data_IF_448763093934
#
_entry.id   IF_448763093934
#
_cell.length_a   1.000
_cell.length_b   1.000
_cell.length_c   1.000
_cell.angle_alpha   90.00
_cell.angle_beta   90.00
_cell.angle_gamma   90.00
#
_symmetry.space_group_name_H-M   'P 1'
#
loop_
_entity.id
_entity.type
_entity.pdbx_description
1 polymer ?
#
# COMPACT_ATOMS: atom_id res chain seq x y z
N UNK A 1 7.99 46.52 -11.05
CA UNK A 1 8.66 47.39 -9.75
C UNK A 1 9.07 46.02 -9.01
N UNK A 2 10.62 45.43 -9.29
CA UNK A 2 10.78 44.37 -8.84
C UNK A 2 11.15 44.19 -7.19
N UNK A 3 10.66 43.79 -6.37
CA UNK A 3 11.05 43.73 -5.13
C UNK A 3 12.00 42.83 -5.08
N UNK A 4 12.55 43.19 -4.22
CA UNK A 4 14.10 42.37 -3.68
C UNK A 4 14.11 41.51 -2.42
N UNK A 5 14.05 40.14 -2.41
CA UNK A 5 13.71 39.80 -1.52
C UNK A 5 15.22 40.05 -0.45
N UNK A 6 15.50 40.62 0.55
CA UNK A 6 16.49 40.06 1.37
C UNK A 6 16.58 38.86 2.00
N UNK A 7 17.58 38.35 1.98
CA UNK A 7 18.02 36.50 2.42
C UNK A 7 18.64 37.07 3.69
N UNK A 8 18.14 36.94 4.86
CA UNK A 8 19.23 37.21 6.21
C UNK A 8 19.46 35.89 6.50
N UNK A 9 20.96 35.33 5.98
CA UNK A 9 21.50 34.58 6.02
C UNK A 9 21.82 34.11 7.87
N UNK A 10 21.13 33.81 8.11
CA UNK A 10 21.76 33.14 9.80
C UNK A 10 22.69 31.89 10.02
N UNK A 11 23.90 32.65 10.34
CA UNK A 11 25.18 31.29 10.23
C UNK A 11 24.81 30.43 11.96
N UNK A 12 24.28 29.18 11.47
CA UNK A 12 24.51 28.25 13.06
C UNK A 12 25.57 27.88 13.25
N UNK A 13 26.08 27.94 14.20
CA UNK A 13 27.72 27.31 14.42
C UNK A 13 27.56 25.37 14.46
N UNK A 14 28.31 24.87 13.55
CA UNK A 14 28.29 23.48 13.16
C UNK A 14 29.38 23.56 14.26
N UNK A 15 28.43 22.74 15.74
CA UNK A 15 29.40 22.04 16.83
C UNK A 15 29.65 20.69 16.31
N UNK A 16 30.98 20.70 16.08
CA UNK A 16 31.85 19.16 15.29
C UNK A 16 31.63 18.35 16.55
N UNK A 17 30.90 17.44 16.85
CA UNK A 17 30.69 16.12 17.53
C UNK A 17 31.68 15.40 17.48
N UNK A 18 33.07 14.92 17.85
CA UNK A 18 33.87 14.17 18.14
C UNK A 18 33.52 13.16 18.22
N UNK A 19 33.55 12.11 17.49
CA UNK A 19 33.08 10.63 18.12
C UNK A 19 35.02 10.24 18.46
N UNK A 20 34.99 10.20 20.07
CA UNK A 20 35.94 8.48 20.53
C UNK A 20 35.59 7.39 19.86
N UNK A 21 36.24 7.48 18.74
CA UNK A 21 36.74 5.29 19.00
C UNK A 21 37.31 5.09 20.00
N UNK A 22 36.76 4.57 21.15
CA UNK A 22 37.21 4.28 22.34
C UNK A 22 37.46 2.36 21.66
N UNK A 23 38.34 2.17 21.01
CA UNK A 23 38.79 0.25 20.82
C UNK A 23 39.23 0.37 22.31
N UNK A 24 38.46 -0.36 22.97
CA UNK A 24 38.76 -1.57 23.65
C UNK A 24 38.68 -3.23 23.25
N UNK A 25 39.91 -3.48 23.30
CA UNK A 25 40.74 -4.50 23.63
C UNK A 25 40.14 -6.28 24.69
N UNK A 26 40.69 -6.80 23.59
CA UNK A 26 40.59 -8.15 24.19
C UNK A 26 40.59 -8.28 25.59
N UNK A 27 39.76 -8.76 26.14
CA UNK A 27 40.09 -9.37 27.60
C UNK A 27 38.77 -10.51 27.65
N UNK A 28 39.46 -11.63 28.26
CA UNK A 28 37.90 -12.92 28.01
C UNK A 28 37.51 -12.04 29.81
N UNK A 29 35.97 -12.16 29.15
CA UNK A 29 35.22 -12.28 30.26
C UNK A 29 34.38 -13.34 30.44
N UNK A 30 34.50 -13.82 31.59
CA UNK A 30 33.35 -14.71 32.60
C UNK A 30 31.97 -15.10 31.74
N UNK A 31 31.66 -16.33 31.44
CA UNK A 31 30.14 -16.05 30.94
C UNK A 31 29.49 -15.70 31.90
N UNK A 32 29.02 -14.45 31.84
CA UNK A 32 27.30 -14.15 32.57
C UNK A 32 26.63 -14.01 31.03
N UNK A 33 25.73 -15.10 31.21
CA UNK A 33 24.41 -14.99 30.07
C UNK A 33 23.70 -13.78 30.73
N UNK A 34 24.23 -12.73 29.88
CA UNK A 34 23.50 -11.49 29.76
C UNK A 34 22.23 -11.98 28.77
N UNK A 35 20.77 -12.09 29.73
CA UNK A 35 19.97 -12.81 29.38
C UNK A 35 19.57 -11.37 28.94
N UNK A 36 19.48 -10.84 27.87
CA UNK A 36 18.76 -9.19 27.25
C UNK A 36 17.12 -9.87 26.80
N UNK A 37 16.71 -9.36 27.63
CA UNK A 37 15.10 -9.70 27.13
C UNK A 37 14.61 -8.00 25.97
N UNK A 38 14.52 -7.86 25.07
CA UNK A 38 13.86 -7.14 24.58
C UNK A 38 12.11 -7.38 24.95
N UNK A 39 11.70 -5.87 25.58
CA UNK A 39 10.00 -6.12 25.56
C UNK A 39 9.56 -5.42 24.06
N UNK A 40 9.20 -5.84 23.16
CA UNK A 40 8.95 -5.23 21.75
C UNK A 40 7.38 -4.88 21.82
N UNK A 41 6.90 -4.56 23.25
CA UNK A 41 4.90 -4.07 23.40
C UNK A 41 5.17 -3.27 22.64
N UNK A 42 5.84 -1.65 23.05
CA UNK A 42 5.32 -0.95 22.60
C UNK A 42 5.60 -0.48 21.02
N UNK A 43 6.60 -1.50 19.93
CA UNK A 43 6.98 -1.62 18.90
C UNK A 43 5.94 -2.45 18.31
N UNK A 44 5.31 -3.24 18.66
CA UNK A 44 4.50 -3.78 18.06
C UNK A 44 3.03 -2.91 18.29
N UNK A 45 2.79 -2.36 19.05
CA UNK A 45 1.36 -1.16 19.41
C UNK A 45 1.77 -0.45 18.27
N UNK A 46 2.87 0.19 18.33
CA UNK A 46 3.12 1.43 16.95
C UNK A 46 3.42 0.60 16.10
N UNK A 47 3.95 -0.27 15.24
CA UNK A 47 3.67 -0.65 14.55
C UNK A 47 2.32 -1.37 13.53
N UNK A 48 1.40 -2.03 14.60
CA UNK A 48 0.33 -2.43 14.34
C UNK A 48 -0.31 -1.56 14.06
N UNK A 49 -0.98 -0.69 14.72
CA UNK A 49 -2.21 1.17 14.66
C UNK A 49 -1.70 2.13 13.89
N UNK A 50 0.13 2.51 14.11
CA UNK A 50 0.56 3.98 13.42
C UNK A 50 1.18 3.59 12.22
N UNK A 51 1.20 2.24 11.51
CA UNK A 51 1.92 1.92 10.29
C UNK A 51 0.85 1.13 9.26
N UNK A 52 0.82 -0.15 9.59
CA UNK A 52 0.14 -1.14 9.17
C UNK A 52 -1.33 -0.69 8.92
N UNK A 53 -1.75 -0.72 10.41
CA UNK A 53 -3.76 -0.03 10.28
C UNK A 53 -3.96 1.38 9.21
N UNK A 54 -3.26 2.59 9.73
CA UNK A 54 -3.02 3.67 9.29
C UNK A 54 -3.05 3.37 7.56
N UNK A 55 -1.96 2.78 7.36
CA UNK A 55 -1.55 2.32 5.86
C UNK A 55 -2.29 2.17 5.15
N UNK A 56 -3.35 1.14 5.68
CA UNK A 56 -4.44 0.47 4.82
C UNK A 56 -5.68 1.51 4.70
N UNK A 57 -5.96 2.43 5.67
CA UNK A 57 -6.69 3.46 5.97
C UNK A 57 -6.85 4.71 5.23
N UNK A 58 -5.26 4.52 4.94
CA UNK A 58 -4.94 5.42 3.97
C UNK A 58 -4.93 5.45 2.29
N UNK A 59 -4.63 4.03 2.24
CA UNK A 59 -4.89 3.20 0.98
C UNK A 59 -6.97 2.82 0.43
N UNK A 60 -7.60 2.68 1.83
CA UNK A 60 -8.57 2.59 1.32
C UNK A 60 -9.17 4.45 0.87
N UNK A 61 -9.33 5.05 2.07
CA UNK A 61 -9.29 6.51 1.68
C UNK A 61 -9.19 7.13 0.33
N UNK A 62 -7.49 6.50 -0.16
CA UNK A 62 -7.42 7.41 -1.81
C UNK A 62 -8.19 6.58 -2.79
N UNK A 63 -8.48 4.66 -2.61
CA UNK A 63 -9.63 4.51 -3.54
C UNK A 63 -10.93 4.63 -3.43
N UNK A 64 -11.30 5.34 -2.51
CA UNK A 64 -12.03 6.49 -2.54
C UNK A 64 -12.46 7.78 -3.50
N UNK A 65 -11.18 8.27 -3.39
CA UNK A 65 -10.31 9.29 -4.66
C UNK A 65 -11.04 8.64 -5.48
N UNK A 66 -9.87 7.99 -5.90
CA UNK A 66 -9.88 7.44 -7.27
C UNK A 66 -10.78 7.20 -7.81
N UNK A 67 -12.24 6.28 -7.19
CA UNK A 67 -12.87 5.99 -7.69
C UNK A 67 -14.24 7.74 -8.36
N UNK A 68 -14.21 8.14 -7.86
CA UNK A 68 -14.49 9.85 -7.57
C UNK A 68 -14.15 10.48 -8.76
N UNK A 69 -12.65 10.36 -8.48
CA UNK A 69 -11.95 10.94 -10.10
C UNK A 69 -12.02 10.09 -11.47
N UNK A 70 -12.18 8.97 -11.37
CA UNK A 70 -12.55 8.16 -12.62
C UNK A 70 -14.04 8.52 -13.28
N UNK A 71 -15.21 8.69 -11.96
CA UNK A 71 -16.37 9.13 -12.52
C UNK A 71 -16.18 10.34 -12.91
N UNK A 72 -15.48 11.07 -12.62
CA UNK A 72 -15.71 12.32 -13.15
C UNK A 72 -14.82 12.47 -14.68
N UNK A 73 -14.08 11.57 -14.79
CA UNK A 73 -13.19 11.28 -16.26
C UNK A 73 -14.63 10.59 -17.15
N UNK A 74 -15.10 9.73 -16.55
CA UNK A 74 -16.23 8.81 -17.32
C UNK A 74 -17.05 10.22 -17.74
N UNK A 75 -17.93 11.26 -16.70
CA UNK A 75 -18.59 12.15 -17.28
C UNK A 75 -18.16 12.91 -18.13
N UNK A 76 -17.00 14.11 -17.78
CA UNK A 76 -16.52 14.34 -18.74
C UNK A 76 -14.61 14.57 -19.06
N UNK A 77 -14.62 13.84 -20.25
CA UNK A 77 -13.49 13.28 -20.57
C UNK A 77 -12.55 14.70 -21.49
N UNK A 78 -11.50 14.88 -20.81
CA UNK A 78 -10.37 16.55 -21.12
C UNK A 78 -9.70 16.28 -19.99
N UNK A 79 -8.25 16.90 -20.26
CA UNK A 79 -7.13 16.99 -20.10
C UNK A 79 -6.87 17.22 -18.49
N UNK A 80 -7.90 18.29 -17.65
CA UNK A 80 -7.95 18.12 -16.22
C UNK A 80 -8.43 16.95 -15.54
N UNK A 81 -9.54 16.28 -16.33
CA UNK A 81 -10.39 15.21 -15.66
C UNK A 81 -9.32 13.78 -15.89
N UNK A 82 -8.31 13.62 -17.04
CA UNK A 82 -7.60 12.49 -16.52
C UNK A 82 -6.53 13.04 -16.08
N UNK A 83 -5.96 14.31 -15.63
CA UNK A 83 -4.96 14.23 -14.74
C UNK A 83 -5.75 14.23 -13.18
N UNK A 84 -6.65 14.41 -13.35
CA UNK A 84 -7.04 13.93 -12.08
C UNK A 84 -7.34 12.81 -11.38
N UNK A 85 -7.45 11.84 -12.37
CA UNK A 85 -7.52 10.29 -12.30
C UNK A 85 -6.26 9.56 -12.34
N UNK A 86 -5.24 10.24 -13.11
CA UNK A 86 -3.96 9.95 -12.62
C UNK A 86 -3.17 10.60 -11.30
N UNK A 87 -3.19 11.23 -11.20
CA UNK A 87 -2.37 11.70 -10.04
C UNK A 87 -3.52 11.05 -8.92
N UNK A 88 -4.60 11.23 -8.42
CA UNK A 88 -5.39 9.83 -7.66
C UNK A 88 -4.81 8.55 -8.02
N UNK A 89 -4.80 7.82 -9.13
CA UNK A 89 -4.21 6.59 -9.11
C UNK A 89 -2.40 6.37 -8.39
N UNK A 90 -1.71 7.75 -8.63
CA UNK A 90 -0.24 7.61 -7.63
C UNK A 90 -0.53 8.01 -6.31
N UNK A 91 -1.44 8.91 -5.62
CA UNK A 91 -2.07 8.72 -4.43
C UNK A 91 -2.38 7.16 -3.74
N UNK A 92 -3.39 6.98 -4.35
CA UNK A 92 -3.55 5.75 -3.80
C UNK A 92 -2.31 4.28 -4.26
N UNK A 93 -1.50 4.68 -5.18
CA UNK A 93 -0.26 4.17 -5.13
C UNK A 93 0.81 4.05 -3.70
N UNK A 94 1.17 5.31 -3.74
CA UNK A 94 1.97 5.59 -2.39
C UNK A 94 1.42 5.00 -1.24
N UNK A 95 0.37 4.19 -0.44
CA UNK A 95 0.21 3.51 0.64
C UNK A 95 0.18 2.07 0.17
N UNK A 96 0.04 1.70 -0.92
CA UNK A 96 0.24 0.61 -1.30
C UNK A 96 1.70 0.05 -0.70
N UNK A 97 2.70 0.91 -1.79
CA UNK A 97 4.31 0.62 -1.76
C UNK A 97 4.63 0.19 -0.34
N UNK A 98 4.27 1.48 0.31
CA UNK A 98 4.99 1.89 1.55
C UNK A 98 4.05 0.48 2.49
N UNK A 99 3.43 -0.18 2.24
CA UNK A 99 2.95 -1.12 2.61
C UNK A 99 3.06 -2.81 2.34
N UNK A 100 3.71 -2.80 1.46
CA UNK A 100 4.98 -3.90 1.02
C UNK A 100 5.71 -4.74 1.87
N UNK A 101 5.93 -3.80 2.90
CA UNK A 101 7.36 -4.25 4.04
C UNK A 101 5.95 -5.30 5.15
N UNK A 102 4.99 -5.44 4.96
CA UNK A 102 3.98 -6.26 6.08
C UNK A 102 3.01 -6.76 4.68
N UNK A 103 3.63 -7.65 4.10
CA UNK A 103 2.55 -8.52 3.36
C UNK A 103 2.41 -9.82 3.92
N UNK A 104 1.83 -9.55 4.93
CA UNK A 104 0.96 -11.13 5.80
C UNK A 104 -0.69 -10.79 6.29
N UNK A 105 -0.81 -11.96 7.02
CA UNK A 105 -2.40 -11.36 7.25
C UNK A 105 -3.18 -11.65 6.09
N UNK A 106 -4.36 -10.62 6.55
CA UNK A 106 -5.48 -10.55 5.35
C UNK A 106 -5.04 -10.16 4.15
N UNK A 107 -3.83 -9.23 4.03
CA UNK A 107 -3.56 -9.19 2.23
C UNK A 107 -3.18 -10.58 1.77
N UNK A 108 -2.56 -11.25 2.21
CA UNK A 108 -2.28 -12.79 1.83
C UNK A 108 -3.27 -13.50 1.43
N UNK A 109 -3.85 -13.71 3.17
CA UNK A 109 -4.90 -14.50 3.30
C UNK A 109 -6.55 -14.36 2.28
N UNK A 110 -6.28 -13.44 2.36
CA UNK A 110 -8.14 -12.94 0.92
C UNK A 110 -7.17 -12.83 -0.23
N UNK A 111 -5.95 -13.46 -0.61
CA UNK A 111 -5.38 -12.79 -2.26
C UNK A 111 -5.74 -11.53 -2.42
N UNK A 112 -5.66 -10.42 -1.80
CA UNK A 112 -5.74 -8.73 -2.33
C UNK A 112 -4.68 -8.94 -2.95
N UNK A 113 -2.93 -9.14 -2.57
CA UNK A 113 -2.02 -8.90 -2.97
C UNK A 113 -1.91 -8.80 -4.51
N UNK A 114 -2.15 -10.67 -5.23
CA UNK A 114 -2.59 -10.63 -6.73
C UNK A 114 -3.55 -9.91 -7.20
N UNK A 115 -4.78 -9.52 -6.50
CA UNK A 115 -5.48 -9.23 -7.32
C UNK A 115 -5.69 -7.55 -7.45
N UNK A 116 -4.84 -7.02 -6.68
CA UNK A 116 -4.50 -5.41 -6.51
C UNK A 116 -3.13 -5.21 -7.54
N UNK A 117 -2.18 -6.06 -7.75
CA UNK A 117 -0.95 -5.79 -7.63
C UNK A 117 -0.12 -7.12 -8.70
N UNK A 118 -0.96 -7.65 -9.03
CA UNK A 118 -0.51 -8.68 -10.42
C UNK A 118 0.20 -8.01 -11.56
N UNK A 119 1.73 -8.32 -11.67
CA UNK A 119 2.48 -8.12 -13.17
C UNK A 119 3.22 -9.24 -13.25
N UNK A 120 3.71 -9.35 -14.89
CA UNK A 120 3.14 -8.27 -15.91
C UNK A 120 1.58 -8.97 -16.02
N UNK A 121 0.59 -7.83 -16.35
CA UNK A 121 -0.52 -7.97 -17.29
C UNK A 121 -0.42 -8.88 -18.09
N UNK A 122 -1.21 -9.86 -18.48
CA UNK A 122 -1.53 -10.35 -19.95
C UNK A 122 -2.34 -9.09 -20.98
N UNK A 123 -1.86 -8.45 -21.33
CA UNK A 123 -2.52 -7.09 -22.37
C UNK A 123 -2.89 -7.64 -23.36
N UNK A 124 -3.00 -9.18 -24.16
CA UNK A 124 -4.25 -9.90 -24.94
C UNK A 124 -5.37 -9.93 -23.97
N UNK A 125 -4.97 -10.88 -23.38
CA UNK A 125 -6.52 -10.68 -22.61
C UNK A 125 -7.53 -9.41 -21.78
N UNK A 126 -6.47 -9.05 -21.42
CA UNK A 126 -7.06 -7.50 -21.50
C UNK A 126 -7.53 -6.46 -21.92
N UNK A 127 -6.85 -6.77 -23.32
CA UNK A 127 -7.47 -6.16 -24.62
C UNK A 127 -8.93 -6.66 -25.16
N UNK A 128 -8.81 -7.56 -25.03
CA UNK A 128 -10.24 -8.70 -25.74
C UNK A 128 -11.32 -8.60 -24.47
N UNK A 129 -10.76 -8.53 -23.19
CA UNK A 129 -11.59 -8.21 -21.80
C UNK A 129 -12.62 -6.97 -22.26
N UNK A 130 -11.20 -5.64 -21.99
CA UNK A 130 -12.29 -4.34 -22.90
C UNK A 130 -12.70 -4.29 -23.50
N UNK A 131 -12.66 -4.85 -24.90
CA UNK A 131 -13.50 -4.76 -25.98
C UNK A 131 -14.79 -5.11 -25.99
N UNK A 132 -14.70 -6.15 -25.09
CA UNK A 132 -16.28 -6.87 -24.92
C UNK A 132 -17.06 -6.77 -23.03
N UNK A 133 -16.47 -5.71 -22.85
CA UNK A 133 -16.83 -5.32 -21.69
C UNK A 133 -18.21 -4.93 -21.87
N UNK A 134 -19.31 -5.30 -21.06
CA UNK A 134 -20.52 -4.35 -20.85
C UNK A 134 -21.56 -4.74 -19.71
N UNK A 135 -20.80 -3.90 -18.68
CA UNK A 135 -21.09 -4.10 -17.15
C UNK A 135 -20.76 -5.31 -16.34
N UNK A 136 -20.22 -6.54 -16.78
CA UNK A 136 -19.93 -7.30 -16.06
C UNK A 136 -19.27 -7.29 -14.95
N UNK A 137 -19.73 -7.45 -13.36
CA UNK A 137 -18.99 -7.95 -12.35
C UNK A 137 -17.26 -8.75 -12.75
N UNK A 138 -16.48 -8.18 -12.85
CA UNK A 138 -15.05 -8.08 -12.58
C UNK A 138 -14.08 -9.08 -11.37
N UNK A 139 -14.82 -8.76 -10.31
CA UNK A 139 -14.11 -9.57 -8.74
C UNK A 139 -13.64 -10.62 -8.88
N UNK A 140 -14.34 -11.37 -9.94
CA UNK A 140 -13.88 -12.66 -10.04
C UNK A 140 -13.23 -12.94 -11.18
N UNK A 141 -12.46 -12.31 -11.81
CA UNK A 141 -11.56 -12.27 -13.60
C UNK A 141 -9.96 -12.55 -12.44
N UNK A 142 -9.81 -12.84 -13.71
CA UNK A 142 -7.78 -13.24 -13.43
C UNK A 142 -7.23 -11.81 -12.80
N UNK A 143 -6.37 -11.92 -12.35
CA UNK A 143 -5.34 -10.92 -11.59
C UNK A 143 -4.86 -10.02 -12.54
N UNK A 144 -4.49 -11.11 -13.72
CA UNK A 144 -3.50 -10.24 -15.03
C UNK A 144 -4.59 -9.47 -15.77
N UNK A 145 -5.67 -9.25 -15.48
CA UNK A 145 -6.52 -7.88 -16.42
C UNK A 145 -7.47 -6.92 -15.17
N UNK A 146 -6.92 -6.80 -14.24
CA UNK A 146 -7.63 -5.86 -13.09
C UNK A 146 -6.32 -5.48 -11.88
N UNK A 147 -6.68 -4.60 -10.84
CA UNK A 147 -5.66 -3.84 -10.10
C UNK A 147 -5.09 -2.64 -10.80
N UNK A 148 -4.83 -2.36 -10.34
CA UNK A 148 -3.80 -1.15 -10.11
C UNK A 148 -2.93 -0.72 -11.52
N UNK A 149 -2.36 -2.25 -11.78
CA UNK A 149 -1.70 -2.00 -13.63
C UNK A 149 -2.45 -2.43 -14.36
N UNK A 150 -4.09 -2.39 -14.26
CA UNK A 150 -4.88 -2.52 -15.62
C UNK A 150 -5.38 -0.97 -15.51
N UNK A 151 -5.65 -0.32 -14.14
CA UNK A 151 -5.48 1.13 -14.04
C UNK A 151 -4.95 1.93 -14.98
N UNK A 152 -3.52 1.58 -14.39
CA UNK A 152 -2.55 2.13 -15.17
C UNK A 152 -2.05 2.36 -16.52
N UNK A 153 -2.58 1.02 -16.92
CA UNK A 153 -2.60 1.14 -18.22
C UNK A 153 -3.58 1.70 -19.41
N UNK A 154 -4.97 1.69 -18.77
CA UNK A 154 -5.60 2.86 -18.87
C UNK A 154 -5.21 4.30 -19.18
N UNK A 155 -4.87 4.56 -17.90
CA UNK A 155 -4.56 6.01 -17.53
C UNK A 155 -3.34 6.92 -18.33
N UNK A 156 -2.07 5.36 -18.07
CA UNK A 156 -1.23 6.32 -19.12
C UNK A 156 -0.58 5.77 -20.35
N UNK A 157 -1.11 4.80 -20.30
CA UNK A 157 -0.75 4.05 -21.90
C UNK A 157 0.60 2.77 -21.45
N UNK A 158 0.69 1.84 -22.59
CA UNK A 158 1.11 0.48 -22.46
C UNK A 158 2.39 0.31 -22.14
N UNK A 159 3.09 0.79 -21.60
CA UNK A 159 4.21 1.26 -20.67
C UNK A 159 5.75 0.98 -21.69
N UNK A 160 5.28 0.38 -23.16
CA UNK A 160 6.15 -0.17 -24.08
C UNK A 160 6.47 0.75 -25.19
N UNK A 161 5.51 1.41 -25.35
CA UNK A 161 5.38 2.40 -26.87
C UNK A 161 5.42 3.92 -26.27
N UNK A 162 4.33 4.08 -25.18
CA UNK A 162 3.87 5.52 -25.00
C UNK A 162 3.49 5.31 -23.10
N UNK A 163 4.19 6.26 -22.11
CA UNK A 163 3.28 6.54 -21.24
C UNK A 163 2.88 8.07 -21.18
N UNK A 164 2.20 8.32 -21.97
CA UNK A 164 1.47 9.64 -22.69
C UNK A 164 0.11 8.55 -23.32
N UNK A 165 -1.25 9.05 -22.79
CA UNK A 165 -2.57 9.01 -22.88
C UNK A 165 -3.96 10.20 -23.43
N UNK A 166 -3.90 9.87 -24.43
CA UNK A 166 -4.88 11.20 -24.86
C UNK A 166 -6.27 10.91 -24.01
N UNK A 167 -7.21 11.77 -24.34
CA UNK A 167 -8.48 12.09 -23.12
C UNK A 167 -9.81 11.56 -24.25
N UNK A 168 -9.46 10.66 -25.36
CA UNK A 168 -10.53 9.78 -26.14
C UNK A 168 -10.47 8.69 -26.15
N UNK A 169 -10.56 8.29 -24.59
CA UNK A 169 -11.18 6.83 -23.84
C UNK A 169 -12.59 6.26 -24.39
N UNK A 170 -11.90 4.81 -25.39
CA UNK A 170 -13.35 4.17 -25.57
C UNK A 170 -14.92 4.34 -24.44
N UNK A 171 -15.72 4.20 -24.81
CA UNK A 171 -16.97 3.07 -23.92
C UNK A 171 -16.93 2.53 -23.75
N UNK A 172 -16.54 1.20 -23.90
CA UNK A 172 -15.98 0.38 -23.32
C UNK A 172 -14.44 0.42 -22.42
N UNK A 173 -13.57 1.38 -22.51
CA UNK A 173 -12.38 1.66 -21.76
C UNK A 173 -12.68 2.05 -20.53
N UNK A 174 -13.92 3.50 -20.82
CA UNK A 174 -14.34 4.05 -19.74
C UNK A 174 -14.78 3.55 -18.25
N UNK A 175 -16.12 2.65 -19.00
CA UNK A 175 -16.46 1.50 -18.18
C UNK A 175 -15.94 0.10 -17.67
N UNK A 176 -14.84 0.21 -18.54
CA UNK A 176 -13.88 -0.67 -17.68
C UNK A 176 -12.57 -0.29 -16.81
N UNK A 177 -12.49 1.19 -16.43
CA UNK A 177 -12.16 1.75 -15.46
C UNK A 177 -13.05 2.40 -14.86
N UNK A 178 -14.23 2.57 -14.55
CA UNK A 178 -14.99 2.40 -13.52
C UNK A 178 -15.11 1.54 -12.57
N UNK A 179 -15.77 -0.13 -13.32
CA UNK A 179 -15.45 -1.24 -12.97
C UNK A 179 -13.88 -2.09 -12.12
N UNK A 180 -13.26 -1.30 -12.77
CA UNK A 180 -11.44 -1.59 -12.11
C UNK A 180 -11.98 -0.98 -10.47
N UNK A 181 -12.03 0.47 -10.58
CA UNK A 181 -11.70 1.53 -9.50
C UNK A 181 -12.96 1.28 -8.76
N UNK A 182 -14.06 0.02 -8.40
CA UNK A 182 -14.68 -0.13 -7.60
C UNK A 182 -14.26 -1.37 -7.22
N UNK A 183 -13.85 -1.96 -7.96
CA UNK A 183 -13.57 -3.54 -7.42
C UNK A 183 -12.25 -3.20 -6.65
N UNK A 184 -11.41 -2.32 -6.66
CA UNK A 184 -10.16 -2.17 -6.35
C UNK A 184 -10.67 -1.10 -5.04
N UNK A 185 -11.23 -0.58 -5.13
CA UNK A 185 -11.93 0.26 -3.47
C UNK A 185 -12.48 -1.35 -2.64
N UNK A 186 -13.30 -2.44 -3.37
CA UNK A 186 -13.73 -3.70 -2.63
C UNK A 186 -13.00 -4.01 -1.56
N UNK A 187 -11.93 -4.33 -2.80
CA UNK A 187 -10.73 -5.05 -2.15
C UNK A 187 -9.59 -4.13 -1.07
N UNK A 188 -9.87 -2.93 -0.91
CA UNK A 188 -9.06 -1.81 0.17
C UNK A 188 -9.84 -2.05 1.08
N UNK A 189 -10.97 -1.80 1.06
CA UNK A 189 -12.01 -1.84 2.37
C UNK A 189 -12.03 -2.96 2.84
N UNK A 190 -12.23 -4.05 2.27
CA UNK A 190 -12.09 -5.77 3.05
C UNK A 190 -10.73 -5.97 4.04
N UNK A 191 -9.58 -5.38 3.29
CA UNK A 191 -8.08 -5.20 3.35
C UNK A 191 -8.51 -4.30 4.80
N UNK A 192 -9.01 -2.88 5.35
CA UNK A 192 -9.06 -2.09 6.08
C UNK A 192 -10.14 -2.80 6.85
N UNK A 193 -10.95 -3.46 6.77
CA UNK A 193 -12.04 -3.83 7.63
C UNK A 193 -11.34 -5.12 8.44
N UNK A 194 -10.45 -6.15 7.37
CA UNK A 194 -9.87 -7.25 7.86
C UNK A 194 -8.73 -6.81 9.45
N UNK A 195 -8.30 -5.50 9.46
CA UNK A 195 -7.20 -5.20 10.30
C UNK A 195 -8.07 -4.78 10.96
N UNK A 196 -9.32 -3.81 11.24
CA UNK A 196 -9.61 -2.70 11.87
C UNK A 196 -10.81 -3.49 12.56
N UNK A 197 -11.78 -4.21 11.90
CA UNK A 197 -12.98 -4.13 12.19
C UNK A 197 -13.26 -6.10 12.84
N UNK A 198 -13.07 -6.88 11.75
CA UNK A 198 -13.18 -8.17 11.87
C UNK A 198 -12.37 -8.60 10.83
N UNK A 199 -12.02 -9.82 11.00
CA UNK A 199 -11.27 -11.04 10.06
C UNK A 199 -12.03 -12.30 10.18
N UNK A 200 -12.27 -12.63 8.76
CA UNK A 200 -13.13 -13.53 8.54
C UNK A 200 -14.23 -13.84 9.85
N UNK A 201 -14.65 -14.95 10.61
CA UNK A 201 -15.58 -14.66 11.39
C UNK A 201 -15.14 -14.64 12.89
N UNK A 202 -13.86 -13.75 12.78
CA UNK A 202 -13.19 -13.40 14.38
C UNK A 202 -12.93 -12.35 14.39
N UNK A 203 -12.23 -11.74 15.43
CA UNK A 203 -11.77 -10.10 15.61
C UNK A 203 -11.04 -10.17 14.46
N UNK A 204 -10.69 -8.27 14.44
CA UNK A 204 -10.02 -7.69 13.77
C UNK A 204 -8.56 -7.76 14.25
N UNK A 205 -7.59 -8.43 12.75
CA UNK A 205 -6.38 -9.44 12.44
C UNK A 205 -5.35 -8.17 13.75
N UNK A 206 -5.42 -7.42 13.66
CA UNK A 206 -4.60 -6.55 14.31
C UNK A 206 -4.92 -6.71 16.28
N UNK A 207 -5.90 -7.71 16.62
CA UNK A 207 -5.72 -7.94 17.85
C UNK A 207 -4.76 -9.03 18.18
N UNK A 208 -4.70 -9.88 17.06
CA UNK A 208 -3.50 -11.40 17.16
C UNK A 208 -2.90 -10.87 17.15
N UNK A 209 -2.07 -9.34 16.63
CA UNK A 209 -0.39 -9.41 16.45
C UNK A 209 -0.60 -8.24 17.85
N UNK A 210 -1.35 -7.44 18.39
CA UNK A 210 -1.50 -7.14 20.04
C UNK A 210 -1.24 -8.39 20.84
N UNK A 211 -1.60 -8.92 20.96
CA UNK A 211 -1.93 -10.26 21.93
C UNK A 211 -1.25 -11.59 21.69
N UNK A 212 -0.39 -11.42 21.46
CA UNK A 212 0.91 -13.02 21.12
C UNK A 212 0.90 -13.67 22.48
N UNK A 213 0.78 -15.44 22.18
CA UNK A 213 0.70 -15.91 23.45
C UNK A 213 -0.11 -16.04 23.95
N UNK A 214 -1.42 -15.25 23.14
CA UNK A 214 -2.83 -15.12 24.08
C UNK A 214 -3.43 -16.46 24.13
N UNK A 215 -4.40 -17.00 25.34
CA UNK A 215 -4.97 -18.31 24.62
C UNK A 215 -6.12 -18.21 23.49
N UNK A 216 -5.73 -19.02 22.41
CA UNK A 216 -7.17 -18.89 21.01
C UNK A 216 -6.14 -18.16 20.28
N UNK A 217 -4.98 -17.57 20.44
CA UNK A 217 -4.19 -17.14 19.65
C UNK A 217 -3.44 -17.78 18.65
N UNK A 218 -4.31 -18.35 17.19
CA UNK A 218 -3.34 -19.25 16.74
C UNK A 218 -2.17 -18.73 15.69
N UNK A 219 -2.48 -17.87 15.41
CA UNK A 219 -1.63 -17.46 14.72
C UNK A 219 -0.31 -16.61 15.45
N UNK A 220 -0.45 -16.28 16.54
CA UNK A 220 0.65 -15.91 17.14
C UNK A 220 1.13 -16.58 18.37
N UNK A 221 1.44 -17.75 18.23
CA UNK A 221 1.59 -18.57 19.61
C UNK A 221 2.23 -18.42 20.65
N UNK A 222 3.46 -17.27 20.57
CA UNK A 222 4.23 -16.38 22.09
C UNK A 222 4.86 -15.19 21.20
N UNK A 223 5.61 -14.31 21.74
CA UNK A 223 6.06 -12.90 21.60
C UNK A 223 7.32 -13.71 20.47
N UNK A 224 8.16 -14.81 20.63
CA UNK A 224 8.81 -14.64 19.49
C UNK A 224 8.53 -14.74 18.18
N UNK A 225 7.63 -15.09 18.05
CA UNK A 225 7.02 -15.40 16.91
C UNK A 225 6.68 -13.86 15.84
N UNK A 226 6.31 -13.35 16.75
CA UNK A 226 6.06 -11.80 16.14
C UNK A 226 7.44 -11.11 15.93
N UNK A 227 8.67 -11.53 16.90
CA UNK A 227 9.71 -10.75 16.86
C UNK A 227 9.85 -11.56 15.35
N UNK A 228 9.79 -12.95 15.20
CA UNK A 228 10.53 -13.32 13.90
C UNK A 228 10.10 -12.98 12.65
N UNK A 229 8.56 -12.20 12.43
CA UNK A 229 8.10 -11.79 11.73
C UNK A 229 8.57 -10.37 10.80
N UNK A 230 8.38 -9.59 12.33
CA UNK A 230 8.99 -8.33 12.46
C UNK A 230 10.49 -7.90 12.02
N UNK A 231 11.53 -9.32 12.33
CA UNK A 231 12.88 -9.00 11.72
C UNK A 231 13.01 -9.26 10.67
N UNK A 232 11.96 -9.79 9.29
CA UNK A 232 12.39 -9.60 8.11
C UNK A 232 12.60 -8.35 7.18
N UNK A 233 12.15 -7.58 8.11
CA UNK A 233 11.46 -6.06 7.68
C UNK A 233 13.46 -5.61 7.84
#
# INVERSE_FOLDING_TARGET
MRSTLKLKTKLLPLSLLALGLTGCGGSSSSGGSDNFQFDATDLIENETNNIIVAGYEDLYTEAGDLVIALAALQTTQNETTLTAAQDAWKAAREPWEQGESHIFGPVDSLEIDPHLDSWPLNTSDLASTISSYSGADIMTYNDDVQGFHAIEYLLFGNGASSNDRDTDLTTEELAYLAALSEVFEDYTESLYDSWETSFESGAAYKTYLLNPGSAGNDYYSNDLVVHAENNVI
#
